data_IF_704920342091
#
_entry.id   IF_704920342091
#
_cell.length_a   1.000
_cell.length_b   1.000
_cell.length_c   1.000
_cell.angle_alpha   90.00
_cell.angle_beta   90.00
_cell.angle_gamma   90.00
#
_symmetry.space_group_name_H-M   'P 1'
#
loop_
_entity.id
_entity.type
_entity.pdbx_description
1 polymer ?
#
# COMPACT_ATOMS: atom_id res chain seq x y z
N UNK A 1 13.06 14.75 -0.13
CA UNK A 1 12.17 14.32 -1.22
C UNK A 1 12.16 15.04 -2.40
N UNK A 2 11.27 14.45 -3.41
CA UNK A 2 11.21 14.64 -4.54
C UNK A 2 9.28 14.88 -4.71
N UNK A 3 8.47 15.69 -5.37
CA UNK A 3 7.75 16.73 -4.96
C UNK A 3 6.95 15.92 -5.92
N UNK A 4 5.33 14.83 -5.36
CA UNK A 4 4.57 14.28 -5.89
C UNK A 4 3.85 15.07 -7.31
N UNK A 5 4.08 13.62 -8.47
CA UNK A 5 3.55 14.32 -9.73
C UNK A 5 1.99 14.05 -10.07
N UNK A 6 1.77 14.63 -11.17
CA UNK A 6 0.13 14.67 -11.58
C UNK A 6 -0.29 13.26 -11.39
N UNK A 7 1.04 12.21 -11.09
CA UNK A 7 0.37 10.53 -11.68
C UNK A 7 0.69 10.20 -10.16
N UNK A 8 1.30 10.52 -9.51
CA UNK A 8 1.21 10.45 -8.24
C UNK A 8 -0.16 10.86 -7.44
N UNK A 9 -0.56 11.79 -7.55
CA UNK A 9 -1.70 12.17 -7.10
C UNK A 9 -2.96 11.53 -8.12
N UNK A 10 -3.18 10.76 -9.12
CA UNK A 10 -4.01 10.50 -9.95
C UNK A 10 -4.21 9.02 -9.15
N UNK A 11 -2.79 8.60 -9.14
CA UNK A 11 -3.04 7.18 -8.21
C UNK A 11 -3.67 6.85 -6.77
N UNK A 12 -3.36 8.11 -6.61
CA UNK A 12 -4.18 8.52 -4.86
C UNK A 12 -5.42 8.18 -5.28
N UNK A 13 -6.09 8.99 -6.14
CA UNK A 13 -8.06 8.71 -6.51
C UNK A 13 -8.02 7.25 -6.46
N UNK A 14 -7.28 6.46 -7.51
CA UNK A 14 -8.02 5.55 -7.36
C UNK A 14 -7.18 4.21 -6.56
N UNK A 15 -6.43 4.66 -5.71
CA UNK A 15 -6.29 3.93 -4.11
C UNK A 15 -7.96 3.70 -3.17
N UNK A 16 -7.84 2.66 -2.79
CA UNK A 16 -9.09 2.35 -2.00
C UNK A 16 -9.31 3.57 -0.85
N UNK A 17 -10.52 4.10 -0.98
CA UNK A 17 -10.51 5.32 -0.07
C UNK A 17 -10.83 4.93 1.53
N UNK A 18 -11.09 3.66 2.08
CA UNK A 18 -11.67 3.42 3.30
C UNK A 18 -11.01 1.43 3.29
N UNK A 19 -10.09 1.28 4.09
CA UNK A 19 -9.51 0.33 5.11
C UNK A 19 -8.33 0.13 4.55
N UNK A 20 -7.59 -0.98 5.09
CA UNK A 20 -6.06 -1.39 4.28
C UNK A 20 -6.26 -2.33 3.10
N UNK A 21 -5.41 -1.99 1.89
CA UNK A 21 -5.62 -2.59 1.24
C UNK A 21 -3.65 -2.94 0.69
N UNK A 22 -3.80 -4.46 -0.01
CA UNK A 22 -2.74 -5.37 -0.45
C UNK A 22 -1.96 -4.02 -1.66
N UNK A 23 -0.62 -3.55 -1.53
CA UNK A 23 0.23 -3.18 -2.41
C UNK A 23 0.11 -4.07 -4.01
N UNK A 24 0.16 -5.61 -4.11
CA UNK A 24 -0.02 -6.52 -4.99
C UNK A 24 -1.29 -6.16 -6.03
N UNK A 25 -2.57 -5.58 -4.93
CA UNK A 25 -3.78 -5.81 -5.56
C UNK A 25 -4.08 -3.93 -5.76
N UNK A 26 -3.23 -3.38 -5.74
CA UNK A 26 -3.72 -2.22 -6.04
C UNK A 26 -3.73 -1.52 -8.00
N UNK A 27 -4.72 -1.59 -7.91
CA UNK A 27 -5.30 -1.09 -9.26
C UNK A 27 -4.25 0.29 -9.91
N UNK A 28 -3.02 0.09 -10.02
CA UNK A 28 -2.30 1.13 -10.40
C UNK A 28 -0.97 0.87 -11.26
N UNK A 29 -0.63 1.78 -11.98
CA UNK A 29 0.70 1.66 -12.85
C UNK A 29 1.78 1.33 -11.39
N UNK A 30 2.96 0.72 -11.55
CA UNK A 30 3.91 0.52 -10.53
C UNK A 30 3.53 0.65 -8.99
N UNK A 31 2.78 -0.44 -8.46
CA UNK A 31 1.93 0.03 -7.35
C UNK A 31 2.53 0.16 -5.85
N UNK A 32 3.75 -0.65 -5.59
CA UNK A 32 4.90 -0.33 -4.93
C UNK A 32 5.63 0.65 -4.75
N UNK A 33 6.20 1.36 -6.04
CA UNK A 33 7.06 2.93 -6.17
C UNK A 33 6.01 3.96 -6.16
N UNK A 34 4.57 3.33 -6.21
CA UNK A 34 4.21 4.96 -5.53
C UNK A 34 3.45 4.67 -4.60
N UNK A 35 3.13 3.53 -3.89
CA UNK A 35 3.10 3.57 -2.29
C UNK A 35 3.52 4.48 -2.14
N UNK A 36 4.83 3.56 -1.39
CA UNK A 36 6.08 4.09 -0.98
C UNK A 36 6.42 5.75 -1.42
N UNK A 37 6.42 6.26 -3.00
CA UNK A 37 6.11 7.85 -2.50
C UNK A 37 4.96 8.78 -1.98
N UNK A 38 3.68 7.67 -1.75
CA UNK A 38 2.86 8.43 -1.17
C UNK A 38 2.41 8.33 0.10
N UNK A 39 3.46 7.36 0.88
CA UNK A 39 3.38 7.08 2.16
C UNK A 39 5.10 8.42 2.53
N UNK A 40 5.98 8.27 1.91
CA UNK A 40 7.14 9.42 1.86
C UNK A 40 6.57 10.64 2.15
N UNK A 41 5.34 11.22 1.46
CA UNK A 41 4.52 12.24 1.18
C UNK A 41 3.52 12.06 2.21
N UNK A 42 3.19 11.30 3.37
CA UNK A 42 2.25 11.31 4.12
C UNK A 42 0.96 11.21 3.88
N UNK A 43 0.69 10.85 2.82
CA UNK A 43 -0.66 10.26 2.53
C UNK A 43 -1.06 9.15 2.14
N UNK A 44 -0.51 7.97 2.61
CA UNK A 44 -0.33 6.80 2.72
C UNK A 44 -0.50 6.23 4.72
N UNK A 45 -0.55 5.62 4.84
CA UNK A 45 0.10 4.95 6.31
C UNK A 45 0.55 2.98 5.81
N UNK A 46 1.42 2.88 6.47
CA UNK A 46 1.96 1.33 6.05
C UNK A 46 1.92 0.52 6.98
N UNK A 47 1.28 -0.88 7.02
CA UNK A 47 1.65 -1.78 8.36
C UNK A 47 2.29 -3.08 7.35
N UNK A 48 2.85 -3.92 7.97
CA UNK A 48 3.13 -5.06 7.42
C UNK A 48 1.98 -6.26 8.47
N UNK A 49 1.52 -7.12 7.80
CA UNK A 49 0.80 -8.11 8.58
C UNK A 49 1.10 -9.48 7.64
N UNK A 50 0.99 -10.21 8.67
CA UNK A 50 1.04 -12.04 8.33
C UNK A 50 0.24 -12.39 7.03
N UNK A 51 0.81 -12.61 6.41
CA UNK A 51 -0.20 -13.07 4.86
C UNK A 51 -0.32 -14.13 5.25
N UNK A 52 -1.75 -14.39 5.76
CA UNK A 52 -2.14 -16.38 6.33
C UNK A 52 -2.30 -16.62 4.55
N UNK A 53 -3.01 -16.00 4.06
CA UNK A 53 -3.49 -16.66 2.28
C UNK A 53 -1.90 -17.55 2.35
N UNK A 54 -0.90 -16.94 2.15
CA UNK A 54 0.15 -17.70 1.77
C UNK A 54 0.36 -18.77 2.96
N UNK A 55 0.48 -18.41 4.36
CA UNK A 55 0.54 -19.33 5.08
C UNK A 55 -0.56 -20.76 5.16
N UNK A 56 -1.54 -20.99 4.34
CA UNK A 56 -2.74 -21.36 4.31
C UNK A 56 -2.07 -22.88 2.99
N UNK A 57 -1.17 -22.00 2.28
CA UNK A 57 -0.29 -23.12 1.56
C UNK A 57 0.81 -24.34 2.12
N UNK A 58 0.28 -24.23 3.30
CA UNK A 58 1.27 -25.42 3.62
C UNK A 58 3.13 -25.02 3.90
N UNK A 59 3.49 -23.82 2.98
CA UNK A 59 5.20 -24.00 3.35
C UNK A 59 5.02 -23.54 4.73
N UNK A 60 6.01 -23.68 5.28
CA UNK A 60 6.59 -23.50 6.76
C UNK A 60 6.76 -22.45 7.08
N UNK A 61 6.41 -21.26 6.85
CA UNK A 61 6.36 -20.03 6.83
C UNK A 61 6.62 -18.94 7.93
N UNK A 62 7.77 -19.36 8.46
CA UNK A 62 8.49 -18.11 9.37
C UNK A 62 8.29 -16.96 9.28
N UNK A 63 8.40 -16.90 7.81
CA UNK A 63 8.23 -15.34 6.96
C UNK A 63 7.24 -15.04 6.03
N UNK A 64 5.65 -15.23 6.32
CA UNK A 64 5.07 -14.95 5.12
C UNK A 64 4.10 -13.53 5.52
N UNK A 65 4.90 -12.54 5.43
CA UNK A 65 4.17 -10.90 5.56
C UNK A 65 4.06 -10.88 4.39
N UNK A 66 2.79 -9.52 4.45
CA UNK A 66 2.30 -8.77 3.06
C UNK A 66 2.35 -7.89 3.82
N UNK A 67 2.69 -6.00 2.74
CA UNK A 67 2.51 -5.02 2.88
C UNK A 67 1.47 -4.65 2.82
N UNK A 68 0.84 -4.07 3.47
CA UNK A 68 -0.78 -3.02 3.23
C UNK A 68 -0.38 -1.91 3.35
N UNK A 69 -1.51 -0.53 2.59
CA UNK A 69 -1.27 0.72 3.14
C UNK A 69 -2.66 0.82 2.86
N UNK A 70 -2.95 2.19 3.86
CA UNK A 70 -4.12 2.94 3.87
C UNK A 70 -4.10 4.21 3.92
N UNK A 71 -4.89 4.94 3.45
CA UNK A 71 -5.31 6.83 2.74
C UNK A 71 -5.16 7.05 4.32
N UNK A 72 -4.24 8.20 4.45
CA UNK A 72 -4.36 9.18 5.68
C UNK A 72 -5.53 9.88 5.85
N UNK A 73 -6.57 9.52 6.70
CA UNK A 73 -7.99 10.56 6.46
C UNK A 73 -7.26 12.06 6.37
N UNK A 74 -7.07 13.04 5.57
CA UNK A 74 -6.84 14.09 5.80
C UNK A 74 -7.07 15.03 7.13
N UNK A 75 -6.11 15.18 8.26
CA UNK A 75 -6.66 15.34 9.15
C UNK A 75 -7.05 17.08 8.66
N UNK A 76 -8.33 17.48 8.72
CA UNK A 76 -8.45 18.91 8.58
C UNK A 76 -8.40 19.97 9.28
#
# INVERSE_FOLDING_TARGET
MKPLTAADLAALKNLPQEGWFDVRHASINRPSYRCERLEAAGQLERRTVRDAELAALGTDALGCFKTQYRRKACQG
#
